data_IF_177128104210
#
_entry.id   IF_177128104210
#
_cell.length_a   1.000
_cell.length_b   1.000
_cell.length_c   1.000
_cell.angle_alpha   90.00
_cell.angle_beta   90.00
_cell.angle_gamma   90.00
#
_symmetry.space_group_name_H-M   'P 1'
#
loop_
_entity.id
_entity.type
_entity.pdbx_description
1 polymer ?
#
# COMPACT_ATOMS: atom_id res chain seq x y z
N UNK A 1 -0.15 -0.85 -8.28
CA UNK A 1 -0.49 -1.53 -8.63
C UNK A 1 -1.26 -2.45 -7.39
N UNK A 2 -2.79 -3.06 -7.61
CA UNK A 2 -2.87 -3.95 -6.66
C UNK A 2 -3.92 -5.19 -7.21
N UNK A 3 -3.79 -6.13 -6.49
CA UNK A 3 -3.95 -7.54 -7.05
C UNK A 3 -5.19 -7.89 -5.85
N UNK A 4 -6.07 -8.56 -6.04
CA UNK A 4 -7.01 -9.45 -5.31
C UNK A 4 -7.28 -10.42 -5.26
N UNK A 5 -6.82 -11.06 -4.52
CA UNK A 5 -7.38 -12.86 -4.50
C UNK A 5 -7.96 -13.03 -3.05
N UNK A 6 -9.24 -13.34 -3.28
CA UNK A 6 -9.78 -13.76 -2.02
C UNK A 6 -9.89 -12.68 -0.88
N UNK A 7 -9.54 -13.05 0.13
CA UNK A 7 -9.42 -11.62 1.42
C UNK A 7 -7.95 -11.58 1.40
N UNK A 8 -6.74 -11.44 0.23
CA UNK A 8 -5.47 -11.25 0.13
C UNK A 8 -5.79 -10.38 -0.60
N UNK A 9 -5.15 -8.78 -0.42
CA UNK A 9 -4.77 -7.95 -1.37
C UNK A 9 -3.46 -7.57 -1.57
N UNK A 10 -2.55 -7.64 -2.44
CA UNK A 10 -1.55 -7.46 -2.76
C UNK A 10 -1.19 -6.35 -3.68
N UNK A 11 -0.11 -5.18 -3.03
CA UNK A 11 -0.25 -3.86 -3.32
C UNK A 11 1.01 -3.51 -3.75
N UNK A 12 1.74 -2.87 -4.80
CA UNK A 12 3.37 -2.29 -4.98
C UNK A 12 2.83 -1.16 -5.75
N UNK A 13 3.61 0.03 -5.00
CA UNK A 13 3.68 0.99 -5.04
C UNK A 13 4.66 1.56 -6.38
N UNK A 14 4.07 2.24 -7.40
CA UNK A 14 4.71 2.08 -9.11
C UNK A 14 4.08 1.54 -9.59
N UNK A 15 4.11 1.34 -11.15
CA UNK A 15 3.92 0.62 -12.27
C UNK A 15 5.19 0.43 -12.77
N UNK A 16 6.46 1.12 -12.35
CA UNK A 16 8.60 0.59 -12.01
C UNK A 16 8.40 0.81 -11.04
N UNK A 17 8.79 0.01 -9.63
CA UNK A 17 8.99 -0.34 -7.83
C UNK A 17 9.52 1.28 -7.52
N UNK A 18 8.52 1.99 -6.95
CA UNK A 18 9.02 3.05 -6.11
C UNK A 18 10.44 2.98 -5.67
N UNK A 19 11.27 3.78 -5.72
CA UNK A 19 12.69 4.27 -4.78
C UNK A 19 12.71 3.83 -3.34
N UNK A 20 12.98 3.14 -2.71
CA UNK A 20 13.17 2.74 -0.82
C UNK A 20 14.39 3.12 -0.67
N UNK A 21 15.28 4.01 -0.79
CA UNK A 21 16.30 4.08 0.37
C UNK A 21 16.25 5.16 1.22
N UNK A 22 16.78 5.94 2.16
CA UNK A 22 17.34 6.58 3.29
C UNK A 22 16.12 7.97 3.36
N UNK A 23 16.82 8.60 2.18
CA UNK A 23 16.49 9.92 1.11
C UNK A 23 14.57 9.60 0.77
N UNK A 24 14.29 8.43 0.32
CA UNK A 24 13.39 8.51 -0.99
C UNK A 24 12.25 7.69 -0.85
N UNK A 25 11.16 6.96 0.09
CA UNK A 25 10.77 5.87 0.47
C UNK A 25 9.42 5.81 1.05
N UNK A 26 8.64 5.13 0.39
CA UNK A 26 7.15 4.81 1.27
C UNK A 26 7.14 4.61 2.52
N UNK A 27 6.59 5.40 3.16
CA UNK A 27 6.39 5.65 4.54
C UNK A 27 5.38 4.32 4.77
N UNK A 28 4.76 4.36 4.63
CA UNK A 28 3.11 3.31 4.81
C UNK A 28 2.38 2.99 3.44
N UNK A 29 2.05 1.87 3.29
CA UNK A 29 0.69 1.64 2.98
C UNK A 29 -0.44 1.71 3.40
N UNK A 30 -1.36 1.75 2.77
CA UNK A 30 -2.71 1.31 3.63
C UNK A 30 -4.29 0.90 2.60
N UNK A 31 -4.88 -0.31 3.09
CA UNK A 31 -6.04 -0.52 2.66
C UNK A 31 -7.36 -0.41 3.11
N UNK A 32 -8.37 0.11 3.23
CA UNK A 32 -9.40 0.52 3.50
C UNK A 32 -10.27 -0.18 3.06
N UNK A 33 -11.01 -0.90 4.10
CA UNK A 33 -12.09 -1.93 3.15
C UNK A 33 -13.41 -1.68 4.44
N UNK A 34 -14.21 -1.13 3.82
CA UNK A 34 -15.98 -1.34 5.25
C UNK A 34 -15.16 0.19 6.05
N UNK A 35 -15.33 -0.31 6.87
CA UNK A 35 -14.91 0.44 8.21
C UNK A 35 -13.56 0.20 8.46
N UNK A 36 -12.94 -0.98 8.01
CA UNK A 36 -11.54 -1.37 8.83
C UNK A 36 -10.40 -0.83 7.40
N UNK A 37 -9.54 -0.27 8.63
CA UNK A 37 -8.24 0.25 8.21
C UNK A 37 -6.89 -1.02 8.87
N UNK A 38 -6.16 -1.35 7.32
CA UNK A 38 -5.16 -2.33 7.73
C UNK A 38 -3.77 -1.13 6.92
N UNK A 39 -2.88 -1.40 7.51
CA UNK A 39 -1.90 -0.20 7.40
C UNK A 39 -0.40 -1.32 7.37
N UNK A 40 0.39 -0.83 6.65
CA UNK A 40 1.96 -1.31 7.14
C UNK A 40 2.50 -0.01 6.82
N UNK A 41 3.45 0.09 8.16
CA UNK A 41 4.81 0.80 8.15
C UNK A 41 5.78 -0.04 7.13
N UNK A 42 6.44 0.80 6.51
CA UNK A 42 7.79 0.47 5.58
C UNK A 42 8.82 1.17 6.25
N UNK A 43 9.90 0.68 5.59
CA UNK A 43 11.39 1.10 6.24
C UNK A 43 12.18 1.36 5.17
N UNK A 44 13.24 2.29 4.97
CA UNK A 44 14.35 2.27 3.83
C UNK A 44 14.71 1.24 3.22
N UNK A 45 15.25 0.40 2.46
CA UNK A 45 15.54 -0.41 2.19
C UNK A 45 14.74 -1.71 1.75
N UNK A 46 13.69 -1.28 2.14
CA UNK A 46 12.55 -2.47 1.90
C UNK A 46 11.71 -2.83 0.54
N UNK A 47 10.97 -3.71 -0.27
CA UNK A 47 10.27 -3.32 -0.89
C UNK A 47 9.13 -2.81 -0.78
N UNK A 48 8.93 -1.27 -1.88
CA UNK A 48 7.57 -0.83 -1.78
C UNK A 48 6.47 -1.09 -1.87
N UNK A 49 6.14 -2.59 -1.66
CA UNK A 49 5.12 -3.43 -1.53
C UNK A 49 3.97 -3.87 -0.25
N UNK A 50 3.38 -4.81 -0.12
CA UNK A 50 2.85 -4.97 1.21
C UNK A 50 1.40 -5.83 0.93
N UNK A 51 1.37 -7.00 1.56
CA UNK A 51 0.26 -7.82 1.91
C UNK A 51 -0.88 -7.93 2.57
N UNK A 52 -1.84 -7.39 2.55
CA UNK A 52 -2.95 -7.45 3.49
C UNK A 52 -3.94 -8.61 3.52
N UNK A 53 -4.17 -9.32 4.66
CA UNK A 53 -5.60 -10.06 5.16
C UNK A 53 -6.53 -9.41 5.37
N UNK A 54 -7.78 -8.79 4.53
CA UNK A 54 -8.70 -8.25 4.65
C UNK A 54 -9.74 -8.72 4.93
N UNK A 55 -11.01 -8.10 5.72
CA UNK A 55 -12.29 -8.87 6.09
C UNK A 55 -13.67 -7.69 5.31
N UNK A 56 -14.22 -8.24 4.71
CA UNK A 56 -15.16 -7.91 3.98
C UNK A 56 -15.65 -7.79 2.30
N UNK A 57 -16.03 -7.19 1.54
CA UNK A 57 -16.38 -7.03 0.13
C UNK A 57 -15.26 -5.44 -0.18
N UNK A 58 -14.65 -5.91 -1.07
CA UNK A 58 -13.34 -5.93 -1.53
C UNK A 58 -13.76 -4.44 -2.98
N UNK A 59 -15.16 -4.57 -3.06
CA UNK A 59 -15.39 -4.10 -4.35
C UNK A 59 -15.35 -2.44 -4.16
N UNK A 60 -15.01 -2.11 -3.65
CA UNK A 60 -14.96 -0.36 -2.89
C UNK A 60 -14.01 -0.30 -2.15
N UNK A 61 -12.86 -0.90 -2.07
CA UNK A 61 -11.69 -0.90 -1.38
C UNK A 61 -10.58 0.37 -1.68
N UNK A 62 -10.39 0.75 -0.87
CA UNK A 62 -9.57 2.24 -1.24
C UNK A 62 -8.31 1.85 -0.77
N UNK A 63 -7.18 2.31 -1.33
CA UNK A 63 -5.56 1.43 -1.13
C UNK A 63 -4.99 3.33 -1.42
N UNK A 64 -4.01 3.34 0.10
CA UNK A 64 -2.61 4.34 -0.44
C UNK A 64 -1.91 4.43 0.37
N UNK A 65 -0.94 5.02 -0.82
CA UNK A 65 0.38 5.06 0.01
C UNK A 65 0.72 6.73 0.29
N UNK A 66 2.04 6.17 1.10
CA UNK A 66 2.53 7.61 1.54
C UNK A 66 3.76 7.59 0.98
N UNK A 67 4.72 8.74 0.38
CA UNK A 67 6.14 8.68 -0.13
C UNK A 67 6.69 9.92 0.65
N UNK A 68 7.90 10.06 1.37
CA UNK A 68 7.98 11.00 1.91
C UNK A 68 8.29 12.42 1.98
N UNK A 69 8.82 12.45 0.12
CA UNK A 69 9.11 13.39 -0.77
C UNK A 69 7.82 13.90 -1.30
N UNK A 70 7.23 12.77 -2.00
CA UNK A 70 5.87 13.38 -2.81
C UNK A 70 4.31 13.24 -2.58
N UNK A 71 4.68 12.82 -0.69
CA UNK A 71 3.18 13.02 -0.16
C UNK A 71 2.33 12.01 -0.37
N UNK A 72 1.01 12.06 -0.38
CA UNK A 72 -0.04 10.92 0.10
C UNK A 72 -0.18 10.94 -1.88
N UNK A 73 -0.43 9.28 -1.77
CA UNK A 73 -0.92 8.68 -3.25
C UNK A 73 -2.38 8.10 -2.98
N UNK A 74 -3.26 7.92 -3.90
CA UNK A 74 -4.59 6.94 -3.75
C UNK A 74 -4.82 6.74 -5.11
N UNK A 75 -5.10 5.08 -5.35
CA UNK A 75 -6.03 4.99 -6.48
C UNK A 75 -7.42 4.34 -5.78
#
# INVERSE_FOLDING_TARGET
>A
MVNVNGNEVSVKVGSIPHPMTEEHFIQWIECMVGENVYKKELKPNEAAEAVFMVEGDTSNMIVRAYCNIHGLWQA
#
